data_IF_371050721771
#
_entry.id   IF_371050721771
#
_cell.length_a   1.000
_cell.length_b   1.000
_cell.length_c   1.000
_cell.angle_alpha   90.00
_cell.angle_beta   90.00
_cell.angle_gamma   90.00
#
_symmetry.space_group_name_H-M   'P 1'
#
loop_
_entity.id
_entity.type
_entity.pdbx_description
1 polymer ?
#
# COMPACT_ATOMS: atom_id res chain seq x y z
N UNK A 1 14.13 6.99 -26.59
CA UNK A 1 15.33 7.32 -26.84
C UNK A 1 16.50 6.91 -25.99
N UNK A 2 16.88 7.32 -24.98
CA UNK A 2 17.86 7.08 -24.11
C UNK A 2 18.13 5.50 -24.40
N UNK A 3 17.48 4.66 -24.17
CA UNK A 3 17.97 3.14 -24.34
C UNK A 3 18.10 2.40 -25.72
N UNK A 4 17.96 3.39 -26.60
CA UNK A 4 18.49 3.00 -28.41
C UNK A 4 19.62 4.00 -28.26
N UNK A 5 19.79 5.26 -27.54
CA UNK A 5 21.30 5.53 -27.82
C UNK A 5 22.07 4.80 -26.62
N UNK A 6 21.68 4.10 -25.50
CA UNK A 6 22.63 3.68 -25.11
C UNK A 6 23.14 1.79 -25.77
N UNK A 7 22.18 1.37 -26.40
CA UNK A 7 22.49 0.04 -27.35
C UNK A 7 23.32 0.63 -28.08
N UNK A 8 23.61 1.81 -28.88
CA UNK A 8 24.39 2.11 -29.71
C UNK A 8 25.53 2.67 -29.54
N UNK A 9 25.67 3.38 -28.07
CA UNK A 9 26.89 4.07 -27.48
C UNK A 9 27.39 3.22 -26.39
N UNK A 10 27.55 1.33 -26.69
CA UNK A 10 27.58 0.72 -25.73
C UNK A 10 29.05 0.60 -26.00
N UNK A 11 29.56 0.73 -26.78
CA UNK A 11 31.49 1.17 -27.02
C UNK A 11 32.05 2.08 -26.74
N UNK A 12 31.62 3.20 -26.24
CA UNK A 12 32.53 4.80 -26.99
C UNK A 12 32.12 5.13 -25.59
N UNK A 13 31.25 5.39 -24.88
CA UNK A 13 30.82 5.62 -23.66
C UNK A 13 29.80 5.44 -22.90
N UNK A 14 30.76 5.13 -21.41
CA UNK A 14 29.97 4.24 -20.29
C UNK A 14 29.47 5.35 -19.26
N UNK A 15 28.20 5.71 -19.51
CA UNK A 15 27.16 6.48 -17.88
C UNK A 15 27.02 5.27 -17.22
N UNK A 16 26.76 6.23 -15.49
CA UNK A 16 26.28 5.04 -14.67
C UNK A 16 24.71 4.73 -14.69
N UNK A 17 23.97 5.96 -14.99
CA UNK A 17 22.79 5.73 -15.57
C UNK A 17 22.24 5.25 -16.91
N UNK A 18 21.40 4.58 -16.88
CA UNK A 18 21.01 4.46 -18.33
C UNK A 18 19.96 5.67 -19.17
N UNK A 19 19.67 6.38 -18.36
CA UNK A 19 19.05 8.30 -18.84
C UNK A 19 19.90 8.88 -19.10
N UNK A 20 21.66 9.20 -18.62
CA UNK A 20 22.28 9.96 -19.38
C UNK A 20 22.83 10.07 -20.33
N UNK A 21 22.38 8.92 -21.12
CA UNK A 21 22.32 8.90 -22.48
C UNK A 21 21.64 9.78 -23.58
N UNK A 22 20.61 10.55 -22.51
CA UNK A 22 19.65 11.61 -23.14
C UNK A 22 20.27 12.60 -23.09
N UNK A 23 21.32 13.51 -22.86
CA UNK A 23 21.98 14.63 -22.68
C UNK A 23 22.05 14.60 -23.93
N UNK A 24 22.09 14.58 -24.79
CA UNK A 24 22.15 15.04 -26.21
C UNK A 24 21.02 15.80 -27.23
N UNK A 25 19.60 15.56 -26.24
CA UNK A 25 18.46 16.21 -26.59
C UNK A 25 18.00 16.57 -25.43
N UNK A 26 18.14 16.23 -24.10
CA UNK A 26 17.57 16.72 -22.78
C UNK A 26 18.55 17.31 -22.09
N UNK A 27 17.61 18.44 -21.13
CA UNK A 27 18.47 19.17 -20.40
C UNK A 27 18.77 18.13 -18.86
N UNK A 28 20.27 18.22 -18.74
CA UNK A 28 20.77 17.51 -17.26
C UNK A 28 19.89 17.66 -16.00
N UNK A 29 19.10 18.43 -15.96
CA UNK A 29 18.13 18.83 -14.94
C UNK A 29 16.74 18.09 -15.01
N UNK A 30 15.98 18.16 -16.25
CA UNK A 30 15.07 17.26 -16.67
C UNK A 30 15.34 15.84 -16.26
N UNK A 31 16.64 15.49 -16.92
CA UNK A 31 16.86 14.08 -16.65
C UNK A 31 17.44 13.95 -15.42
N UNK A 32 17.63 14.56 -14.29
CA UNK A 32 17.96 13.79 -13.04
C UNK A 32 16.29 13.87 -12.26
N UNK A 33 15.33 15.07 -12.72
CA UNK A 33 13.93 14.93 -12.44
C UNK A 33 13.50 13.50 -12.86
N UNK A 34 13.93 12.84 -14.14
CA UNK A 34 12.84 11.82 -14.66
C UNK A 34 13.94 10.81 -13.25
N UNK A 35 14.98 10.75 -12.68
CA UNK A 35 15.34 9.97 -12.11
C UNK A 35 15.01 9.70 -10.93
N UNK A 36 14.75 10.79 -10.22
CA UNK A 36 13.99 11.12 -8.80
C UNK A 36 12.59 10.39 -9.14
N UNK A 37 12.56 10.99 -10.54
CA UNK A 37 10.49 10.87 -10.62
C UNK A 37 10.76 8.71 -10.56
N UNK A 38 11.44 8.28 -11.17
CA UNK A 38 11.15 6.71 -11.46
C UNK A 38 11.74 6.48 -9.98
N UNK A 39 12.26 6.86 -9.17
CA UNK A 39 12.68 6.14 -7.80
C UNK A 39 11.51 6.21 -6.96
N UNK A 40 10.72 7.40 -6.95
CA UNK A 40 9.20 7.63 -6.28
C UNK A 40 8.62 6.67 -6.74
N UNK A 41 8.12 6.57 -8.22
CA UNK A 41 7.49 5.78 -8.66
C UNK A 41 8.28 3.57 -8.25
N UNK A 42 8.97 3.78 -8.02
CA UNK A 42 9.31 2.82 -7.76
C UNK A 42 8.57 2.51 -6.20
N UNK A 43 8.91 3.31 -5.01
CA UNK A 43 8.23 3.53 -3.87
C UNK A 43 6.94 3.43 -4.05
N UNK A 44 6.27 3.75 -5.03
CA UNK A 44 4.40 3.31 -5.08
C UNK A 44 4.21 1.83 -5.48
N UNK A 45 5.41 1.19 -5.86
CA UNK A 45 4.49 -0.24 -6.44
C UNK A 45 4.07 -0.76 -5.67
N UNK A 46 4.01 -1.11 -4.09
CA UNK A 46 3.11 -1.71 -3.47
C UNK A 46 1.71 -0.95 -3.22
N UNK A 47 1.59 0.15 -3.65
CA UNK A 47 0.37 0.92 -3.43
C UNK A 47 -0.89 0.41 -4.31
N UNK A 48 -0.79 -0.35 -5.72
CA UNK A 48 -2.10 -1.00 -6.03
C UNK A 48 -1.95 -2.11 -5.13
N UNK A 49 -1.14 -2.91 -5.24
CA UNK A 49 -1.11 -4.29 -4.04
C UNK A 49 -2.19 -4.01 -2.92
N UNK A 50 -1.53 -3.10 -2.51
CA UNK A 50 -2.64 -2.55 -0.90
C UNK A 50 -4.12 -2.43 -1.11
N UNK A 51 -4.53 -1.41 -2.28
CA UNK A 51 -5.51 -1.31 -2.48
C UNK A 51 -6.15 -2.48 -3.12
N UNK A 52 -6.25 -3.14 -4.38
CA UNK A 52 -6.07 -4.26 -4.65
C UNK A 52 -7.22 -5.55 -3.22
N UNK A 53 -5.95 -5.61 -2.41
CA UNK A 53 -6.21 -6.28 -0.70
C UNK A 53 -7.39 -5.21 -0.57
N UNK A 54 -7.25 -4.11 -0.24
CA UNK A 54 -8.51 -3.33 0.78
C UNK A 54 -9.84 -3.59 -0.12
N UNK A 55 -9.95 -3.59 -1.50
CA UNK A 55 -11.22 -3.85 -2.08
C UNK A 55 -12.24 -4.98 -2.12
N UNK A 56 -11.05 -5.90 -1.76
CA UNK A 56 -11.67 -7.67 -1.17
C UNK A 56 -12.45 -7.33 0.43
N UNK A 57 -12.69 -6.37 0.75
CA UNK A 57 -13.83 -6.20 1.76
C UNK A 57 -15.07 -6.09 0.93
N UNK A 58 -15.61 -5.64 0.16
CA UNK A 58 -16.41 -4.86 -0.49
C UNK A 58 -17.14 -6.40 -1.03
N UNK A 59 -16.36 -7.41 -1.04
CA UNK A 59 -16.79 -8.38 -2.26
C UNK A 59 -16.64 -9.81 -0.92
N UNK A 60 -15.45 -10.17 -1.31
CA UNK A 60 -14.80 -11.37 -0.56
C UNK A 60 -15.21 -11.71 0.53
N UNK A 61 -15.14 -10.59 1.36
CA UNK A 61 -15.84 -10.64 2.62
C UNK A 61 -17.14 -10.33 3.10
N UNK A 62 -18.03 -10.11 2.49
CA UNK A 62 -19.18 -10.05 2.34
C UNK A 62 -19.62 -11.40 2.12
N UNK A 63 -19.21 -11.68 0.94
CA UNK A 63 -19.84 -13.21 0.22
C UNK A 63 -19.23 -14.03 1.69
N UNK A 64 -18.10 -13.72 2.46
CA UNK A 64 -17.78 -15.09 3.38
C UNK A 64 -18.79 -15.05 4.70
N UNK A 65 -19.04 -13.14 5.04
CA UNK A 65 -20.15 -13.02 5.80
C UNK A 65 -21.55 -13.55 6.28
N UNK A 66 -21.98 -13.96 4.68
CA UNK A 66 -23.37 -14.58 4.45
C UNK A 66 -23.58 -15.76 4.88
N UNK A 67 -22.16 -16.80 4.94
CA UNK A 67 -22.07 -18.24 5.77
C UNK A 67 -21.41 -17.62 7.19
N UNK A 68 -21.66 -16.99 7.35
CA UNK A 68 -21.86 -16.21 9.31
C UNK A 68 -23.18 -16.48 9.82
N UNK A 69 -23.19 -16.19 11.42
CA UNK A 69 -24.22 -15.89 11.69
C UNK A 69 -24.01 -14.63 12.48
N UNK A 70 -25.37 -13.42 11.60
CA UNK A 70 -24.67 -12.22 11.64
C UNK A 70 -25.72 -11.66 13.07
N UNK A 71 -26.06 -12.69 13.82
CA UNK A 71 -27.39 -12.61 14.92
C UNK A 71 -26.29 -11.53 16.17
N UNK A 72 -26.37 -10.58 16.51
CA UNK A 72 -25.80 -9.64 17.54
C UNK A 72 -26.95 -9.07 18.09
N UNK A 73 -27.05 -10.06 19.39
CA UNK A 73 -28.08 -9.97 20.39
C UNK A 73 -29.29 -10.50 20.09
N UNK A 74 -30.55 -9.37 20.00
CA UNK A 74 -31.68 -9.39 19.26
C UNK A 74 -31.54 -8.67 17.83
N UNK A 75 -30.48 -8.22 17.36
CA UNK A 75 -30.39 -7.34 16.00
C UNK A 75 -29.57 -8.50 14.95
N UNK A 76 -30.20 -8.49 13.66
CA UNK A 76 -29.88 -9.17 12.74
C UNK A 76 -28.55 -8.49 11.51
N UNK A 77 -27.35 -8.17 11.89
CA UNK A 77 -26.23 -7.71 11.45
C UNK A 77 -26.60 -8.55 9.31
N UNK A 78 -26.53 -7.44 7.97
CA UNK A 78 -26.85 -8.48 6.95
C UNK A 78 -25.69 -8.25 6.77
N UNK A 79 -24.92 -9.23 5.53
CA UNK A 79 -23.73 -9.04 5.27
C UNK A 79 -23.01 -7.99 4.62
N UNK A 80 -24.08 -6.88 3.56
CA UNK A 80 -23.61 -5.97 3.04
C UNK A 80 -23.54 -5.06 4.52
N UNK A 81 -24.53 -4.90 5.38
CA UNK A 81 -24.19 -4.15 6.38
C UNK A 81 -22.75 -3.96 6.87
N UNK A 82 -21.89 -5.23 6.92
CA UNK A 82 -20.14 -4.95 7.65
C UNK A 82 -19.18 -3.82 6.82
N UNK A 83 -20.16 -3.66 5.91
CA UNK A 83 -19.10 -2.07 5.39
C UNK A 83 -19.32 -0.87 5.84
N UNK A 84 -20.46 -1.05 6.57
CA UNK A 84 -20.68 0.33 7.66
C UNK A 84 -19.25 0.95 8.62
N UNK A 85 -18.31 -0.62 8.91
CA UNK A 85 -17.42 -0.88 10.10
C UNK A 85 -16.01 -0.26 9.39
N UNK A 86 -15.99 0.07 7.92
CA UNK A 86 -14.57 0.18 7.68
C UNK A 86 -14.74 1.95 7.84
N UNK A 87 -15.62 3.16 7.31
CA UNK A 87 -15.76 4.41 8.07
C UNK A 87 -16.05 4.77 9.00
N UNK A 88 -16.78 3.79 10.22
CA UNK A 88 -16.70 3.92 11.60
C UNK A 88 -15.35 3.86 12.17
N UNK A 89 -14.31 2.67 12.02
CA UNK A 89 -13.05 2.73 12.15
C UNK A 89 -12.31 3.64 11.57
N UNK A 90 -12.49 4.45 10.53
CA UNK A 90 -11.42 5.32 10.09
C UNK A 90 -11.58 6.86 11.17
N UNK A 91 -12.56 7.56 11.73
CA UNK A 91 -13.28 8.16 12.17
C UNK A 91 -12.49 7.73 13.68
N UNK A 92 -13.16 6.50 14.28
CA UNK A 92 -12.23 6.34 16.06
C UNK A 92 -10.49 6.30 15.83
N UNK A 93 -10.08 5.28 14.71
CA UNK A 93 -8.58 5.45 14.34
C UNK A 93 -7.81 6.36 14.21
N UNK A 94 -8.46 7.49 13.42
CA UNK A 94 -7.63 8.16 13.15
C UNK A 94 -7.29 9.11 14.08
N UNK A 95 -7.74 9.86 14.65
CA UNK A 95 -7.38 10.48 15.87
C UNK A 95 -6.54 9.78 17.61
N UNK A 96 -7.31 8.44 17.31
CA UNK A 96 -6.32 7.49 18.63
C UNK A 96 -4.67 7.66 17.60
N UNK A 97 -4.53 7.38 16.35
CA UNK A 97 -3.34 7.40 16.03
C UNK A 97 -2.47 8.40 16.02
N UNK A 98 -3.02 9.70 15.39
CA UNK A 98 -2.68 10.83 15.62
C UNK A 98 -1.91 11.40 17.40
N UNK A 99 -3.22 11.74 18.54
CA UNK A 99 -2.90 11.79 19.65
C UNK A 99 -2.13 11.08 19.93
N UNK A 100 -2.36 9.71 20.17
CA UNK A 100 -1.87 8.25 21.17
C UNK A 100 -1.21 7.42 20.56
N UNK A 101 -0.90 6.92 19.05
CA UNK A 101 -0.45 6.09 18.83
C UNK A 101 0.98 6.51 18.25
N UNK A 102 1.66 7.95 17.33
CA UNK A 102 2.02 8.03 16.52
C UNK A 102 2.72 8.83 17.76
N UNK A 103 2.41 10.21 18.35
CA UNK A 103 3.57 9.98 19.21
C UNK A 103 4.54 9.42 20.01
N UNK A 104 3.62 8.05 20.96
CA UNK A 104 4.53 7.27 21.67
C UNK A 104 5.57 6.52 20.39
N UNK A 105 5.28 6.34 19.37
CA UNK A 105 5.99 5.74 18.25
C UNK A 105 7.13 6.33 17.90
N UNK A 106 7.02 8.01 18.01
CA UNK A 106 7.53 8.85 17.64
C UNK A 106 9.35 8.67 18.93
N UNK A 107 8.33 9.31 20.12
CA UNK A 107 9.11 9.11 21.41
C UNK A 107 10.52 7.76 21.07
N UNK A 108 9.94 6.25 20.77
CA UNK A 108 10.51 5.24 20.74
C UNK A 108 11.03 5.43 19.57
N UNK A 109 11.22 6.08 18.27
CA UNK A 109 11.95 6.19 17.10
C UNK A 109 11.68 4.81 16.17
N UNK A 110 10.39 4.13 16.75
CA UNK A 110 10.33 2.80 15.73
C UNK A 110 9.31 3.28 14.97
N UNK A 111 8.58 4.17 14.59
CA UNK A 111 7.71 4.10 13.31
C UNK A 111 8.07 5.96 12.96
N UNK A 112 8.82 6.08 12.73
CA UNK A 112 9.56 7.54 12.88
C UNK A 112 9.20 8.23 11.05
N UNK A 113 9.21 7.62 10.36
CA UNK A 113 9.00 7.58 8.68
C UNK A 113 8.21 7.00 7.88
N UNK A 114 7.58 7.73 7.24
CA UNK A 114 6.33 7.62 6.37
C UNK A 114 6.55 6.25 5.44
N UNK A 115 7.25 5.63 5.39
CA UNK A 115 7.89 4.54 4.85
C UNK A 115 7.64 3.49 5.78
N UNK A 116 8.42 3.40 7.56
CA UNK A 116 7.75 2.42 8.38
C UNK A 116 6.12 2.59 8.65
N UNK A 117 5.53 3.70 8.48
CA UNK A 117 4.09 3.76 8.75
C UNK A 117 3.50 2.60 7.92
N UNK A 118 3.92 2.87 6.41
CA UNK A 118 3.22 2.44 5.31
C UNK A 118 3.87 0.87 5.48
N UNK A 119 4.70 0.29 5.55
CA UNK A 119 5.27 -1.20 5.98
C UNK A 119 4.31 -1.97 7.20
N UNK A 120 4.30 -1.28 8.15
CA UNK A 120 3.71 -1.46 9.38
C UNK A 120 1.92 -1.74 8.90
N UNK A 121 1.70 -0.88 8.37
CA UNK A 121 0.25 -1.10 7.72
C UNK A 121 0.02 -2.35 6.95
N UNK A 122 0.86 -2.56 6.13
CA UNK A 122 0.91 -3.69 5.14
C UNK A 122 1.12 -5.05 6.04
N UNK A 123 2.09 -4.95 7.62
CA UNK A 123 2.05 -5.98 7.88
C UNK A 123 0.80 -6.64 8.91
N UNK A 124 0.08 -5.34 9.37
CA UNK A 124 -1.06 -5.72 9.92
C UNK A 124 -2.27 -5.78 8.78
N UNK A 125 -2.32 -5.77 7.83
CA UNK A 125 -3.17 -5.95 6.33
C UNK A 125 -2.77 -7.34 6.17
N UNK A 126 -1.55 -7.89 6.29
CA UNK A 126 -1.14 -9.78 6.19
C UNK A 126 -1.53 -10.17 7.01
N UNK A 127 -1.27 -9.93 8.01
CA UNK A 127 -2.14 -10.56 9.63
C UNK A 127 -3.94 -10.63 9.38
N UNK A 128 -4.29 -9.71 9.05
CA UNK A 128 -5.56 -9.53 8.74
C UNK A 128 -6.11 -10.48 7.72
N UNK A 129 -5.94 -11.09 6.58
CA UNK A 129 -5.72 -11.57 5.39
C UNK A 129 -5.56 -13.07 6.23
N UNK A 130 -4.67 -13.56 6.69
CA UNK A 130 -4.32 -14.28 7.41
C UNK A 130 -5.65 -14.91 8.49
N UNK A 131 -6.18 -14.20 9.37
CA UNK A 131 -7.03 -14.18 10.15
C UNK A 131 -8.12 -14.50 9.55
N UNK A 132 -8.79 -14.00 8.51
CA UNK A 132 -9.93 -13.76 7.45
C UNK A 132 -9.44 -15.23 6.92
N UNK A 133 -8.46 -15.79 6.65
CA UNK A 133 -8.52 -17.02 5.61
C UNK A 133 -8.91 -18.16 6.55
N UNK A 134 -8.33 -17.86 8.12
CA UNK A 134 -8.49 -19.35 8.95
C UNK A 134 -9.68 -19.04 9.69
N UNK A 135 -10.60 -18.05 9.52
CA UNK A 135 -12.36 -17.59 9.76
C UNK A 135 -13.03 -18.64 8.67
N UNK A 136 -12.51 -18.35 7.11
CA UNK A 136 -13.19 -19.55 5.90
C UNK A 136 -12.78 -20.64 6.21
N UNK A 137 -11.74 -21.33 6.79
CA UNK A 137 -11.40 -22.75 6.29
C UNK A 137 -12.15 -23.05 8.01
N UNK A 138 -13.15 -22.80 8.62
CA UNK A 138 -14.10 -22.91 9.88
C UNK A 138 -15.57 -22.66 9.28
N UNK A 139 -15.60 -22.45 8.24
CA UNK A 139 -17.05 -21.95 7.57
C UNK A 139 -17.61 -22.77 6.36
N UNK A 140 -15.99 -23.53 5.81
CA UNK A 140 -15.97 -24.98 4.82
C UNK A 140 -16.50 -26.10 5.84
#
# INVERSE_FOLDING_TARGET
>A
HALVRKSKMKKEVEHEHWLDYADDKYDTTIISDIKATLQVLKLFLPLPIFWALFDQQGSRWTFQATRMDGQIGSFLLKPDQMLVVNPLFIVIFIPIFETCIYPVFNKIKLINTPLKKLTTGGLLAAIAFILSALVELKLE
#
